data_IF_411909158051
#
_entry.id   IF_411909158051
#
_cell.length_a   1.000
_cell.length_b   1.000
_cell.length_c   1.000
_cell.angle_alpha   90.00
_cell.angle_beta   90.00
_cell.angle_gamma   90.00
#
_symmetry.space_group_name_H-M   'P 1'
#
loop_
_entity.id
_entity.type
_entity.pdbx_description
1 polymer ?
#
# COMPACT_ATOMS: atom_id res chain seq x y z
N UNK A 1 17.37 7.22 -50.91
CA UNK A 1 17.94 6.44 -50.42
C UNK A 1 16.72 5.50 -49.16
N UNK A 2 17.36 4.22 -48.97
CA UNK A 2 16.73 3.94 -47.40
C UNK A 2 17.34 4.02 -46.33
N UNK A 3 16.48 4.16 -45.46
CA UNK A 3 17.82 4.73 -43.88
C UNK A 3 17.89 2.87 -43.54
N UNK A 4 18.83 2.49 -42.68
CA UNK A 4 18.90 1.39 -42.20
C UNK A 4 17.95 1.28 -40.99
N UNK A 5 17.17 2.48 -40.45
CA UNK A 5 15.89 2.50 -39.93
C UNK A 5 14.95 1.41 -40.30
N UNK A 6 14.97 1.56 -41.10
CA UNK A 6 13.79 1.17 -42.66
C UNK A 6 13.94 -0.38 -42.45
N UNK A 7 15.18 -0.44 -42.95
CA UNK A 7 15.58 -2.33 -43.35
C UNK A 7 15.43 -2.99 -41.75
N UNK A 8 16.05 -2.32 -40.82
CA UNK A 8 15.67 -2.56 -39.65
C UNK A 8 14.25 -3.55 -39.20
N UNK A 9 13.38 -1.98 -39.35
CA UNK A 9 12.05 -2.34 -39.53
C UNK A 9 11.33 -3.45 -40.23
N UNK A 10 11.83 -3.57 -41.67
CA UNK A 10 11.48 -4.65 -42.22
C UNK A 10 12.02 -6.22 -41.89
N UNK A 11 13.11 -6.12 -41.19
CA UNK A 11 13.45 -7.13 -40.56
C UNK A 11 12.95 -7.99 -39.67
N UNK A 12 12.67 -7.46 -38.76
CA UNK A 12 11.66 -7.54 -37.06
C UNK A 12 10.12 -7.92 -38.31
N UNK A 13 10.23 -7.41 -39.24
CA UNK A 13 8.64 -7.60 -39.14
C UNK A 13 8.21 -9.40 -40.24
N UNK A 14 9.57 -9.62 -40.82
CA UNK A 14 9.51 -10.70 -41.64
C UNK A 14 9.87 -11.85 -40.57
N UNK A 15 11.12 -11.46 -39.61
CA UNK A 15 11.68 -12.44 -38.32
C UNK A 15 10.14 -12.68 -36.86
N UNK A 16 9.15 -12.15 -37.13
CA UNK A 16 8.16 -11.73 -36.62
C UNK A 16 8.58 -11.56 -34.78
N UNK A 17 9.53 -10.77 -34.65
CA UNK A 17 10.51 -10.27 -33.04
C UNK A 17 8.95 -9.61 -32.92
N UNK A 18 8.36 -10.20 -31.73
CA UNK A 18 7.56 -9.47 -30.77
C UNK A 18 8.39 -8.67 -29.86
N UNK A 19 8.16 -6.95 -30.37
CA UNK A 19 8.52 -5.84 -28.91
C UNK A 19 7.25 -6.56 -28.28
N UNK A 20 8.23 -6.46 -26.54
CA UNK A 20 7.47 -6.44 -25.60
C UNK A 20 7.15 -5.22 -25.39
N UNK A 21 6.50 -5.04 -25.48
CA UNK A 21 5.34 -3.99 -24.98
C UNK A 21 5.32 -4.21 -23.58
N UNK A 22 5.98 -3.79 -23.16
CA UNK A 22 6.16 -3.49 -21.40
C UNK A 22 5.28 -2.28 -21.27
N UNK A 23 3.82 -2.71 -21.19
CA UNK A 23 2.37 -1.95 -21.00
C UNK A 23 3.00 -2.73 -19.39
N UNK A 24 3.30 -1.55 -18.89
CA UNK A 24 3.72 -1.16 -17.50
C UNK A 24 1.80 -1.63 -17.12
N UNK A 25 1.60 -2.37 -16.11
CA UNK A 25 0.23 -3.48 -16.03
C UNK A 25 0.04 -2.37 -15.01
N UNK A 26 -0.80 -1.16 -14.83
CA UNK A 26 -1.33 -0.21 -13.56
C UNK A 26 -1.25 -1.25 -12.43
N UNK A 27 -0.81 -0.95 -11.86
CA UNK A 27 -0.70 -1.71 -10.49
C UNK A 27 -2.54 -1.69 -9.69
N UNK A 28 -3.62 -2.69 -10.15
CA UNK A 28 -4.34 -2.30 -10.22
C UNK A 28 -4.49 -2.34 -8.35
N UNK A 29 -4.99 -0.93 -8.20
CA UNK A 29 -4.84 -0.70 -6.54
C UNK A 29 -5.60 -1.72 -5.63
N UNK A 30 -5.41 -2.48 -4.49
CA UNK A 30 -5.67 -3.47 -3.80
C UNK A 30 -6.93 -2.53 -2.98
N UNK A 31 -7.94 -2.89 -3.23
CA UNK A 31 -9.37 -2.90 -2.52
C UNK A 31 -9.15 -3.26 -1.51
N UNK A 32 -8.75 -2.20 -0.29
CA UNK A 32 -8.72 -1.87 1.42
C UNK A 32 -9.49 -3.00 1.79
N UNK A 33 -9.48 -4.24 2.34
CA UNK A 33 -9.75 -5.08 2.54
C UNK A 33 -10.98 -4.66 3.94
N UNK A 34 -12.12 -4.89 4.24
CA UNK A 34 -12.92 -4.16 5.54
C UNK A 34 -12.30 -4.29 6.84
N UNK A 35 -10.91 -5.40 6.92
CA UNK A 35 -10.57 -5.62 8.13
C UNK A 35 -9.53 -4.57 8.31
N UNK A 36 -9.85 -3.01 8.70
CA UNK A 36 -8.95 -2.27 9.26
C UNK A 36 -9.71 -1.84 10.17
N UNK A 37 -9.49 -2.28 11.07
CA UNK A 37 -9.43 -1.24 12.93
C UNK A 37 -8.96 0.50 12.20
N UNK A 38 -9.72 1.34 12.90
CA UNK A 38 -9.61 2.50 12.52
C UNK A 38 -8.55 2.59 13.86
N UNK A 39 -8.50 3.90 14.16
CA UNK A 39 -7.33 4.20 15.20
C UNK A 39 -7.76 4.33 16.28
N UNK A 40 -9.64 4.45 16.58
CA UNK A 40 -10.13 4.41 17.76
C UNK A 40 -10.27 2.76 17.73
N UNK A 41 -10.96 1.75 17.19
CA UNK A 41 -10.85 0.55 17.54
C UNK A 41 -9.43 -0.40 17.80
N UNK A 42 -7.89 0.53 17.26
CA UNK A 42 -7.11 -0.03 17.66
C UNK A 42 -6.87 0.33 19.31
N UNK A 43 -7.11 1.78 19.64
CA UNK A 43 -7.23 2.48 20.87
C UNK A 43 -7.59 1.91 22.26
N UNK A 44 -9.01 1.44 21.37
CA UNK A 44 -9.55 0.58 22.76
C UNK A 44 -9.52 -0.67 22.96
N UNK A 45 -8.83 -1.37 21.91
CA UNK A 45 -8.27 -3.17 22.03
C UNK A 45 -7.52 -2.55 23.06
N UNK A 46 -6.33 -2.04 22.56
CA UNK A 46 -5.17 -1.58 23.36
C UNK A 46 -5.27 -1.18 25.19
N UNK A 47 -6.68 -0.97 25.35
CA UNK A 47 -7.11 -0.09 26.43
C UNK A 47 -6.13 0.77 26.76
N UNK A 48 -5.85 1.36 25.49
CA UNK A 48 -4.70 2.84 26.09
C UNK A 48 -6.15 3.83 26.93
N UNK A 49 -6.91 4.24 26.70
CA UNK A 49 -7.92 5.29 27.77
C UNK A 49 -8.26 4.83 29.04
N UNK A 50 -8.11 3.40 29.27
CA UNK A 50 -8.51 3.19 30.60
C UNK A 50 -8.37 3.77 31.66
N UNK A 51 -8.75 4.17 32.79
CA UNK A 51 -8.67 5.06 34.15
C UNK A 51 -7.87 4.38 34.81
N UNK A 52 -6.98 4.99 35.07
CA UNK A 52 -5.53 4.55 35.85
C UNK A 52 -5.84 4.92 37.75
N UNK A 53 -6.49 4.51 38.24
CA UNK A 53 -6.35 4.91 39.77
C UNK A 53 -5.31 4.43 40.88
N UNK A 54 -4.75 5.34 41.53
CA UNK A 54 -3.74 5.43 42.30
C UNK A 54 -4.30 5.90 43.40
N UNK A 55 -3.40 5.84 44.71
CA UNK A 55 -3.84 6.20 46.15
C UNK A 55 -2.91 7.23 46.20
N UNK A 56 -3.90 8.85 46.21
CA UNK A 56 -2.58 10.15 46.79
C UNK A 56 -2.44 10.11 48.14
N UNK A 57 -1.53 11.10 48.33
CA UNK A 57 -1.42 11.51 49.45
C UNK A 57 -2.47 11.85 50.35
N UNK A 58 -2.85 10.97 51.35
CA UNK A 58 -3.87 10.97 52.25
C UNK A 58 -5.22 9.30 51.88
N UNK A 59 -4.32 8.95 51.27
CA UNK A 59 -4.74 7.09 50.93
C UNK A 59 -6.48 7.31 50.32
N UNK A 60 -6.93 8.02 49.85
CA UNK A 60 -8.05 8.04 48.82
C UNK A 60 -7.46 7.73 47.44
N UNK A 61 -8.55 6.90 47.29
CA UNK A 61 -7.98 6.86 45.22
C UNK A 61 -8.49 8.22 44.66
N UNK A 62 -7.94 8.32 43.54
CA UNK A 62 -7.55 9.23 42.52
C UNK A 62 -7.79 9.16 41.36
N UNK A 63 -8.24 9.17 39.93
CA UNK A 63 -7.69 8.84 38.74
C UNK A 63 -6.75 9.90 38.63
N UNK A 64 -5.31 8.93 38.18
CA UNK A 64 -4.05 9.17 37.77
C UNK A 64 -4.28 10.64 36.45
#
# INVERSE_FOLDING_TARGET
>A
MRTIQQELKKWMKVNKVQQRQNKRKKARKKKRGKERLTERDIKELMGVGRPVYRRGKGGAFRQR
#
